data_IF_576781228221
#
_entry.id   IF_576781228221
#
_cell.length_a   1.000
_cell.length_b   1.000
_cell.length_c   1.000
_cell.angle_alpha   90.00
_cell.angle_beta   90.00
_cell.angle_gamma   90.00
#
_symmetry.space_group_name_H-M   'P 1'
#
loop_
_entity.id
_entity.type
_entity.pdbx_description
1 polymer ?
#
# COMPACT_ATOMS: atom_id res chain seq x y z
N UNK A 1 -24.43 23.15 14.28
CA UNK A 1 -24.96 22.27 13.46
C UNK A 1 -24.11 21.51 12.60
N UNK A 2 -22.93 22.54 11.83
CA UNK A 2 -22.27 21.72 10.72
C UNK A 2 -20.85 20.68 11.48
N UNK A 3 -19.95 20.50 12.91
CA UNK A 3 -19.55 19.61 12.74
C UNK A 3 -20.46 18.26 12.97
N UNK A 4 -21.85 18.35 13.72
CA UNK A 4 -22.11 16.98 13.13
C UNK A 4 -22.21 16.28 12.03
N UNK A 5 -22.57 16.92 10.71
CA UNK A 5 -22.92 16.37 9.97
C UNK A 5 -21.24 15.78 9.35
N UNK A 6 -20.38 16.43 9.64
CA UNK A 6 -18.67 16.31 9.11
C UNK A 6 -18.42 14.58 10.38
N UNK A 7 -18.41 14.60 11.42
CA UNK A 7 -18.83 13.52 12.20
C UNK A 7 -19.43 12.28 11.41
N UNK A 8 -20.42 11.78 11.91
CA UNK A 8 -21.25 10.91 11.31
C UNK A 8 -21.09 10.15 9.67
N UNK A 9 -20.45 10.87 9.03
CA UNK A 9 -20.26 9.63 8.06
C UNK A 9 -18.99 9.30 8.46
N UNK A 10 -18.29 9.57 9.03
CA UNK A 10 -16.91 9.02 9.66
C UNK A 10 -16.85 7.95 10.69
N UNK A 11 -18.17 8.57 11.23
CA UNK A 11 -17.93 7.26 12.83
C UNK A 11 -18.36 5.55 12.35
N UNK A 12 -19.30 6.31 11.07
CA UNK A 12 -19.79 5.00 10.41
C UNK A 12 -18.89 4.57 9.83
N UNK A 13 -17.95 5.30 8.62
CA UNK A 13 -16.72 4.39 8.21
C UNK A 13 -16.10 3.47 9.53
N UNK A 14 -15.71 3.91 10.53
CA UNK A 14 -14.90 3.70 11.58
C UNK A 14 -15.37 1.94 11.82
N UNK A 15 -16.82 2.24 12.16
CA UNK A 15 -17.14 1.16 12.40
C UNK A 15 -16.31 -0.73 12.37
N UNK A 16 -16.37 -0.64 11.17
CA UNK A 16 -15.86 -1.92 10.47
C UNK A 16 -14.41 -2.21 11.23
N UNK A 17 -13.81 -1.12 11.51
CA UNK A 17 -12.68 -1.55 12.19
C UNK A 17 -12.65 -1.27 13.58
N UNK A 18 -13.25 -0.61 14.23
CA UNK A 18 -13.88 -0.66 16.18
C UNK A 18 -14.13 -1.85 16.28
N UNK A 19 -15.24 -2.57 15.42
CA UNK A 19 -15.76 -4.19 15.72
C UNK A 19 -14.12 -5.09 15.61
N UNK A 20 -13.30 -5.19 14.58
CA UNK A 20 -12.41 -5.87 14.17
C UNK A 20 -10.92 -5.12 15.22
N UNK A 21 -10.89 -4.27 15.92
CA UNK A 21 -9.99 -3.85 16.87
C UNK A 21 -10.47 -4.77 18.28
N UNK A 22 -11.33 -4.52 18.69
CA UNK A 22 -12.12 -5.28 19.87
C UNK A 22 -11.89 -6.79 19.93
N UNK A 23 -12.18 -7.08 18.73
CA UNK A 23 -12.10 -9.31 18.63
C UNK A 23 -10.57 -9.20 18.58
N UNK A 24 -9.18 -8.69 18.03
CA UNK A 24 -8.28 -8.94 18.20
C UNK A 24 -7.51 -7.75 19.21
N UNK A 25 -7.73 -6.47 20.00
CA UNK A 25 -7.22 -6.09 20.68
C UNK A 25 -7.37 -6.50 22.22
N UNK A 26 -8.19 -7.30 22.58
CA UNK A 26 -8.50 -8.27 23.81
C UNK A 26 -7.60 -9.21 24.29
N UNK A 27 -7.19 -9.91 23.02
CA UNK A 27 -6.53 -11.19 23.07
C UNK A 27 -4.76 -10.59 23.13
N UNK A 28 -4.70 -9.23 22.47
CA UNK A 28 -3.40 -8.56 22.74
C UNK A 28 -3.36 -8.07 24.23
N UNK A 29 -4.38 -7.68 24.76
CA UNK A 29 -3.91 -7.02 25.95
C UNK A 29 -3.93 -8.29 27.15
N UNK A 30 -4.37 -9.47 26.73
CA UNK A 30 -3.96 -11.13 27.73
C UNK A 30 -2.72 -11.43 27.22
N UNK A 31 -2.07 -11.08 26.57
CA UNK A 31 -0.74 -11.52 25.76
C UNK A 31 0.27 -10.13 26.52
N UNK A 32 -0.08 -9.00 26.81
CA UNK A 32 0.53 -7.87 27.16
C UNK A 32 0.51 -8.32 29.00
N UNK A 33 -0.14 -8.47 29.06
CA UNK A 33 -0.50 -9.19 30.90
C UNK A 33 -0.11 -10.49 31.06
N UNK A 34 0.59 -11.12 30.25
CA UNK A 34 1.20 -12.43 30.49
C UNK A 34 2.80 -11.94 30.97
N UNK A 35 3.28 -10.97 29.98
CA UNK A 35 4.72 -10.41 30.27
C UNK A 35 4.73 -9.51 31.17
N UNK A 36 3.74 -9.09 32.22
CA UNK A 36 3.59 -8.66 33.05
C UNK A 36 3.30 -7.03 33.51
N UNK A 37 2.78 -6.64 32.06
CA UNK A 37 2.29 -5.73 31.57
C UNK A 37 1.07 -5.03 32.83
N UNK A 38 0.83 -4.12 33.49
CA UNK A 38 -0.55 -3.30 34.00
C UNK A 38 -1.38 -2.96 33.10
N UNK A 39 -2.74 -2.56 33.53
CA UNK A 39 -3.53 -1.95 32.22
C UNK A 39 -3.23 -0.31 32.29
N UNK A 40 -2.32 -0.05 33.34
CA UNK A 40 -1.77 1.80 32.97
C UNK A 40 -0.83 1.89 32.17
N UNK A 41 -0.18 0.98 32.05
CA UNK A 41 1.22 0.60 31.36
C UNK A 41 0.66 0.51 29.69
N UNK A 42 -0.17 -0.62 29.58
CA UNK A 42 -1.00 -0.77 28.16
C UNK A 42 -1.21 0.17 27.64
N UNK A 43 -2.17 1.07 28.24
CA UNK A 43 -2.81 2.23 27.91
C UNK A 43 -2.10 2.99 27.29
N UNK A 44 -0.80 3.49 28.14
CA UNK A 44 0.06 4.45 28.20
C UNK A 44 0.95 3.93 26.76
N UNK A 45 0.93 2.31 26.02
CA UNK A 45 1.92 1.55 25.33
C UNK A 45 0.78 2.14 24.04
N UNK A 46 -0.41 1.52 24.40
CA UNK A 46 -1.20 1.70 23.08
C UNK A 46 -1.66 2.62 22.65
N UNK A 47 -1.57 4.15 23.17
CA UNK A 47 -1.52 5.15 23.08
C UNK A 47 -0.13 5.74 22.21
N UNK A 48 0.81 5.84 22.94
CA UNK A 48 2.15 6.10 21.98
C UNK A 48 2.37 5.39 21.52
N UNK A 49 2.62 4.16 21.24
CA UNK A 49 2.87 2.89 20.10
C UNK A 49 1.56 2.22 19.42
N UNK A 50 0.80 3.04 18.45
CA UNK A 50 -0.05 2.48 17.78
C UNK A 50 0.09 1.77 16.67
N UNK A 51 0.23 0.46 17.16
CA UNK A 51 1.16 -0.46 15.80
C UNK A 51 0.20 -1.69 16.36
N UNK A 52 -0.66 -2.34 16.10
CA UNK A 52 -1.64 -3.82 15.72
C UNK A 52 -0.31 -5.14 15.82
N UNK A 53 0.36 -4.94 15.14
CA UNK A 53 1.06 -6.29 14.68
C UNK A 53 2.78 -5.49 15.65
N UNK A 54 2.73 -5.01 15.97
CA UNK A 54 4.08 -4.42 17.14
C UNK A 54 3.80 -4.67 18.21
N UNK A 55 2.74 -4.16 18.85
CA UNK A 55 2.43 -4.86 20.13
C UNK A 55 2.13 -6.21 20.44
N UNK A 56 1.79 -6.83 19.52
CA UNK A 56 1.64 -8.25 19.33
C UNK A 56 3.19 -9.18 19.41
N UNK A 57 3.80 -8.75 18.88
CA UNK A 57 5.58 -8.89 18.34
C UNK A 57 5.87 -8.82 20.15
N UNK A 58 5.81 -7.73 20.47
CA UNK A 58 6.74 -7.46 21.39
C UNK A 58 6.59 -8.17 22.46
N UNK A 59 5.28 -8.84 23.33
CA UNK A 59 5.09 -9.65 24.21
C UNK A 59 5.71 -11.29 23.64
N UNK A 60 5.09 -11.26 22.79
CA UNK A 60 5.84 -12.72 21.98
C UNK A 60 7.33 -13.18 21.91
N UNK A 61 7.64 -11.86 21.39
CA UNK A 61 9.57 -12.39 21.32
C UNK A 61 10.08 -12.20 22.72
N UNK A 62 9.81 -11.22 23.43
CA UNK A 62 9.74 -11.32 24.71
C UNK A 62 10.14 -12.78 25.72
N UNK A 63 8.42 -13.42 25.56
CA UNK A 63 8.30 -14.66 26.13
C UNK A 63 8.84 -15.61 25.33
N UNK A 64 9.76 -15.48 23.89
CA UNK A 64 10.47 -16.26 23.62
C UNK A 64 12.15 -16.21 23.53
N UNK A 65 12.44 -15.47 24.64
CA UNK A 65 13.47 -14.81 25.12
C UNK A 65 14.53 -14.22 24.18
N UNK A 66 14.08 -13.37 23.46
CA UNK A 66 14.73 -12.75 22.26
C UNK A 66 15.15 -11.67 22.76
N UNK A 67 16.63 -11.00 22.56
CA UNK A 67 17.16 -9.95 22.99
C UNK A 67 16.18 -8.81 22.76
N UNK A 68 16.37 -7.28 23.59
CA UNK A 68 15.83 -6.64 23.39
C UNK A 68 15.84 -5.83 22.17
N UNK A 69 17.08 -5.26 22.38
CA UNK A 69 17.80 -4.82 20.75
C UNK A 69 17.21 -5.84 19.31
N UNK A 70 16.77 -7.52 19.08
CA UNK A 70 16.46 -7.71 18.46
C UNK A 70 14.44 -7.83 18.08
N UNK A 71 14.09 -7.20 19.42
CA UNK A 71 12.41 -7.00 19.61
C UNK A 71 12.68 -5.40 19.48
N UNK A 72 13.50 -4.19 19.44
CA UNK A 72 12.89 -3.12 18.99
C UNK A 72 13.36 -2.78 17.27
N UNK A 73 14.30 -3.73 16.98
CA UNK A 73 14.41 -3.91 15.10
C UNK A 73 13.68 -4.25 14.26
N UNK A 74 12.84 -5.60 14.99
CA UNK A 74 12.17 -6.01 14.03
C UNK A 74 10.49 -5.59 14.12
N UNK A 75 10.00 -4.35 15.46
CA UNK A 75 9.19 -3.87 15.27
C UNK A 75 8.99 -2.52 15.04
N UNK A 76 10.15 -2.10 14.71
CA UNK A 76 11.00 -0.85 13.58
C UNK A 76 10.76 -1.20 12.82
N UNK A 77 11.31 -2.31 11.97
CA UNK A 77 10.90 -2.88 10.77
C UNK A 77 9.65 -3.67 10.67
N UNK A 78 9.08 -3.83 10.98
CA UNK A 78 7.32 -4.40 10.42
C UNK A 78 5.98 -2.71 10.21
N UNK A 79 7.04 -1.74 11.52
CA UNK A 79 6.23 -0.27 11.72
C UNK A 79 6.72 0.92 10.28
N UNK A 80 7.62 0.15 9.59
CA UNK A 80 8.10 1.25 8.32
C UNK A 80 6.94 1.10 7.53
N UNK A 81 6.15 0.21 7.18
CA UNK A 81 5.11 0.21 6.34
C UNK A 81 3.98 1.21 6.88
N UNK A 82 3.46 1.95 8.18
CA UNK A 82 3.30 2.82 8.53
C UNK A 82 3.43 4.01 7.96
N UNK A 83 4.67 4.06 7.89
CA UNK A 83 5.55 5.31 7.02
C UNK A 83 4.88 5.76 5.81
N UNK A 84 4.94 4.74 4.99
CA UNK A 84 5.09 4.61 3.53
C UNK A 84 3.29 4.87 3.69
N UNK A 85 2.23 4.42 4.51
CA UNK A 85 1.04 4.60 4.55
C UNK A 85 0.64 6.26 4.67
N UNK A 86 1.63 6.92 6.05
CA UNK A 86 1.81 8.22 5.92
C UNK A 86 1.98 9.29 5.00
N UNK A 87 2.88 8.93 4.43
CA UNK A 87 3.62 9.15 2.99
C UNK A 87 2.52 9.30 1.48
N UNK A 88 2.01 8.41 1.58
CA UNK A 88 0.81 8.17 0.40
C UNK A 88 -0.11 9.29 0.38
N UNK A 89 -0.49 9.76 1.94
CA UNK A 89 -1.24 11.01 2.31
C UNK A 89 -0.67 12.11 2.07
N UNK A 90 0.40 12.69 1.68
CA UNK A 90 0.85 13.58 1.84
C UNK A 90 0.23 14.79 0.88
N UNK A 91 -0.04 14.51 -0.31
CA UNK A 91 -0.83 15.17 -1.50
C UNK A 91 -2.20 15.60 -1.05
N UNK A 92 -2.86 14.70 0.38
CA UNK A 92 -4.42 15.02 0.42
C UNK A 92 -3.82 16.44 1.79
N UNK A 93 -2.97 16.18 2.36
CA UNK A 93 -2.50 16.81 3.86
C UNK A 93 -1.95 18.40 3.13
N UNK A 94 -1.55 18.80 2.18
CA UNK A 94 -0.58 19.45 1.74
C UNK A 94 -1.14 21.21 2.35
N UNK A 95 -2.37 20.99 2.03
CA UNK A 95 -3.03 22.31 3.08
C UNK A 95 -4.08 22.54 3.65
N UNK A 96 -3.52 21.61 4.56
CA UNK A 96 -4.49 21.35 5.80
C UNK A 96 -3.20 21.88 6.68
N UNK A 97 -3.62 22.06 8.50
CA UNK A 97 -3.31 22.79 9.38
C UNK A 97 -2.03 21.73 10.07
N UNK A 98 -1.05 21.92 10.64
CA UNK A 98 0.36 21.09 10.33
C UNK A 98 -0.12 20.37 11.50
N UNK A 99 -0.70 20.23 12.31
CA UNK A 99 -1.20 19.78 14.10
C UNK A 99 -2.16 18.50 13.20
N UNK A 100 -3.41 19.00 12.38
CA UNK A 100 -4.45 17.97 11.98
C UNK A 100 -3.17 17.11 11.30
N UNK A 101 -2.77 17.64 9.81
CA UNK A 101 -1.68 16.83 9.56
C UNK A 101 -1.11 15.16 10.34
N UNK A 102 -0.04 16.29 11.44
CA UNK A 102 0.56 15.32 11.95
C UNK A 102 -0.17 14.41 12.69
N UNK A 103 -0.89 14.90 13.29
CA UNK A 103 -2.57 13.89 14.33
C UNK A 103 -2.85 12.36 13.23
N UNK A 104 -3.30 12.94 12.21
CA UNK A 104 -3.72 12.01 11.15
C UNK A 104 -2.74 11.06 10.45
N UNK A 105 -1.33 11.46 10.41
CA UNK A 105 -0.31 10.71 9.57
C UNK A 105 0.16 9.65 11.00
N UNK A 106 0.27 10.54 12.27
CA UNK A 106 0.47 9.54 13.58
C UNK A 106 -0.35 8.01 13.76
N UNK A 107 -1.39 8.75 13.41
CA UNK A 107 -2.53 7.66 13.93
C UNK A 107 -3.04 6.82 13.05
N UNK A 108 -2.13 6.46 11.29
CA UNK A 108 -2.49 6.13 10.17
C UNK A 108 -2.09 3.87 10.41
N UNK A 109 -3.25 3.25 10.04
CA UNK A 109 -3.28 1.98 10.09
C UNK A 109 -3.28 1.07 8.99
N UNK A 110 -3.15 0.02 9.21
CA UNK A 110 -3.25 -0.72 7.67
C UNK A 110 -4.73 -0.56 7.34
N UNK A 111 -5.70 -0.34 8.51
CA UNK A 111 -7.31 -1.17 8.25
C UNK A 111 -7.42 0.58 7.60
N UNK A 112 -7.10 1.48 8.86
CA UNK A 112 -7.80 2.95 8.50
C UNK A 112 -7.11 3.38 7.45
N UNK A 113 -5.84 3.27 6.49
CA UNK A 113 -5.57 3.36 5.45
C UNK A 113 -6.19 3.14 4.14
N UNK A 114 -6.96 1.73 4.51
CA UNK A 114 -7.70 1.03 3.39
C UNK A 114 -8.86 2.29 3.28
N UNK A 115 -9.28 1.92 4.54
CA UNK A 115 -10.52 3.02 4.40
C UNK A 115 -11.07 4.28 4.29
N UNK A 116 -9.69 5.34 4.02
CA UNK A 116 -9.61 6.24 4.13
C UNK A 116 -9.51 6.72 2.79
N UNK A 117 -8.30 5.60 2.25
CA UNK A 117 -7.88 5.84 0.87
C UNK A 117 -9.18 5.55 -0.39
N UNK A 118 -9.86 4.27 0.24
CA UNK A 118 -11.53 4.11 -0.59
C UNK A 118 -12.33 5.83 -0.87
N UNK A 119 -12.59 6.33 0.44
CA UNK A 119 -13.61 7.28 0.70
C UNK A 119 -12.61 8.86 0.01
N UNK A 120 -11.34 8.86 -0.32
CA UNK A 120 -10.48 10.09 -0.65
C UNK A 120 -10.97 9.95 -2.39
N UNK A 121 -11.14 8.73 -2.67
CA UNK A 121 -11.49 8.17 -4.31
C UNK A 121 -12.58 9.20 -4.31
N UNK A 122 -13.66 8.94 -3.29
CA UNK A 122 -14.95 9.38 -4.05
C UNK A 122 -15.22 11.31 -3.97
N UNK A 123 -14.49 12.00 -3.63
CA UNK A 123 -13.83 13.14 -3.74
C UNK A 123 -14.98 13.70 -2.81
N UNK A 124 -15.56 13.21 -1.92
CA UNK A 124 -15.88 13.93 -0.64
C UNK A 124 -15.33 13.80 0.64
N UNK A 125 -14.06 13.42 0.52
CA UNK A 125 -13.65 13.08 2.12
C UNK A 125 -12.57 14.23 1.94
N UNK A 126 -12.41 14.56 3.54
CA UNK A 126 -11.56 15.37 3.81
C UNK A 126 -10.81 14.88 4.98
N UNK A 127 -9.32 15.43 5.43
CA UNK A 127 -8.01 15.18 6.32
C UNK A 127 -8.92 14.94 7.70
N UNK A 128 -9.47 15.72 8.23
CA UNK A 128 -10.88 16.17 9.55
C UNK A 128 -11.66 14.70 9.66
N UNK A 129 -12.40 14.24 8.46
CA UNK A 129 -13.16 12.75 8.50
C UNK A 129 -12.23 11.51 9.04
N UNK A 130 -11.18 11.81 7.91
CA UNK A 130 -9.95 10.62 7.36
C UNK A 130 -9.52 10.43 8.99
N UNK A 131 -9.14 11.82 9.73
CA UNK A 131 -8.42 11.70 11.37
C UNK A 131 -9.70 11.53 12.33
N UNK A 132 -10.36 11.73 12.18
CA UNK A 132 -11.95 10.91 13.26
C UNK A 132 -12.04 9.71 13.08
N UNK A 133 -12.01 8.98 11.57
CA UNK A 133 -11.81 7.20 11.98
C UNK A 133 -10.57 6.60 12.42
N UNK A 134 -9.51 7.53 12.39
CA UNK A 134 -8.14 7.02 13.18
C UNK A 134 -8.48 7.28 14.44
N UNK A 135 -8.87 8.18 15.03
CA UNK A 135 -9.14 8.45 16.35
C UNK A 135 -9.93 7.22 16.91
N UNK A 136 -11.45 7.22 15.91
CA UNK A 136 -12.12 6.12 16.88
C UNK A 136 -11.46 4.77 16.53
N UNK A 137 -10.63 4.72 15.64
CA UNK A 137 -9.94 3.25 15.95
C UNK A 137 -8.94 3.01 16.65
N UNK A 138 -8.31 3.78 16.57
CA UNK A 138 -7.00 3.81 18.24
C UNK A 138 -7.92 4.48 19.64
N UNK A 139 -9.06 4.43 19.78
CA UNK A 139 -9.55 5.06 20.78
C UNK A 139 -10.43 2.93 21.26
N UNK A 140 -11.20 2.50 20.03
CA UNK A 140 -10.91 1.34 20.21
C UNK A 140 -9.75 0.00 20.82
N UNK A 141 -8.92 0.29 19.92
CA UNK A 141 -7.64 -0.87 20.40
C UNK A 141 -6.80 -0.53 21.42
N UNK A 142 -7.08 0.61 21.84
CA UNK A 142 -6.78 1.51 23.51
C UNK A 142 -7.45 0.57 24.47
N UNK A 143 -8.74 0.74 24.51
CA UNK A 143 -9.58 0.46 25.45
C UNK A 143 -10.12 -0.81 25.10
N UNK A 144 -9.89 -2.11 24.46
CA UNK A 144 -9.67 -3.39 24.10
C UNK A 144 -8.62 -3.99 24.71
N UNK A 145 -7.47 -3.21 24.82
CA UNK A 145 -5.88 -4.24 24.79
C UNK A 145 -5.95 -3.67 26.49
N UNK A 146 -6.58 -2.35 26.83
CA UNK A 146 -6.75 -2.31 28.26
C UNK A 146 -7.96 -3.32 29.03
N UNK A 147 -9.25 -3.45 28.48
CA UNK A 147 -10.11 -4.31 28.58
C UNK A 147 -9.86 -5.97 28.68
N UNK A 148 -8.74 -6.51 27.69
CA UNK A 148 -7.88 -7.55 27.50
C UNK A 148 -6.76 -7.86 29.06
N UNK A 149 -6.54 -6.86 29.36
CA UNK A 149 -5.60 -7.05 30.57
C UNK A 149 -6.14 -7.13 32.00
N UNK A 150 -7.49 -6.40 32.31
CA UNK A 150 -8.33 -6.39 32.77
C UNK A 150 -9.06 -8.30 32.97
N UNK A 151 -9.19 -8.88 31.99
CA UNK A 151 -9.94 -9.86 31.36
C UNK A 151 -9.41 -10.94 31.53
N UNK A 152 -7.70 -11.19 31.54
CA UNK A 152 -6.47 -11.46 31.27
C UNK A 152 -6.37 -12.00 33.03
N UNK A 153 -6.09 -10.83 33.85
CA UNK A 153 -5.86 -11.04 34.95
C UNK A 153 -6.81 -11.56 35.95
N UNK A 154 -7.92 -11.39 35.92
CA UNK A 154 -9.48 -11.83 36.15
C UNK A 154 -9.83 -13.13 35.73
N UNK A 155 -9.38 -13.67 34.21
CA UNK A 155 -10.08 -15.07 33.87
C UNK A 155 -9.04 -16.11 34.20
N UNK A 156 -7.87 -15.76 33.99
CA UNK A 156 -6.41 -16.93 33.85
C UNK A 156 -6.99 -17.34 32.44
N UNK A 157 -6.89 -16.46 31.30
CA UNK A 157 -7.52 -17.23 30.28
C UNK A 157 -6.14 -18.00 30.01
N UNK A 158 -6.01 -19.23 29.40
CA UNK A 158 -4.64 -19.90 29.02
C UNK A 158 -4.20 -18.61 27.68
N UNK A 159 -2.70 -18.66 27.75
CA UNK A 159 -1.88 -17.84 26.89
C UNK A 159 -1.98 -18.41 25.28
N UNK A 160 -2.07 -19.54 25.01
CA UNK A 160 -2.15 -20.49 23.63
C UNK A 160 -3.48 -19.65 22.91
N UNK A 161 -4.44 -19.16 23.35
CA UNK A 161 -5.39 -18.43 22.73
C UNK A 161 -5.40 -17.08 22.09
N UNK A 162 -4.48 -16.59 23.12
CA UNK A 162 -4.15 -15.35 22.52
C UNK A 162 -2.96 -15.04 21.72
N UNK A 163 -2.01 -15.97 21.95
CA UNK A 163 -1.19 -15.98 21.10
C UNK A 163 -1.66 -16.92 19.37
N UNK A 164 -2.80 -17.26 19.93
CA UNK A 164 -2.90 -18.38 18.10
C UNK A 164 -4.03 -16.97 17.67
N UNK A 165 -4.23 -16.10 17.96
CA UNK A 165 -5.33 -14.85 17.32
C UNK A 165 -4.27 -13.98 16.53
N UNK A 166 -3.00 -13.76 17.54
CA UNK A 166 -1.78 -13.27 16.82
C UNK A 166 -1.66 -13.91 15.16
N UNK A 167 -1.54 -15.10 15.88
CA UNK A 167 -1.13 -15.95 14.08
C UNK A 167 -2.18 -15.56 12.83
N UNK A 168 -3.44 -16.07 13.58
CA UNK A 168 -4.65 -15.76 12.79
C UNK A 168 -4.86 -14.59 11.99
N UNK A 169 -4.72 -13.49 12.56
CA UNK A 169 -4.44 -12.35 11.88
C UNK A 169 -3.28 -12.08 10.89
N UNK A 170 -2.03 -12.74 10.97
CA UNK A 170 -0.47 -12.35 9.87
C UNK A 170 -1.32 -13.68 8.70
N UNK A 171 -1.95 -14.83 9.38
CA UNK A 171 -2.50 -15.89 7.89
C UNK A 171 -3.68 -14.82 7.54
N UNK A 172 -4.73 -13.69 7.67
CA UNK A 172 -5.76 -13.34 7.66
C UNK A 172 -5.38 -12.50 5.97
N UNK A 173 -3.97 -11.60 6.72
CA UNK A 173 -3.35 -10.78 6.17
C UNK A 173 -2.98 -11.26 4.94
N UNK A 174 -2.09 -12.54 5.41
CA UNK A 174 -1.38 -13.09 3.71
C UNK A 174 -2.33 -13.49 2.84
N UNK A 175 -3.43 -14.23 3.47
CA UNK A 175 -4.36 -14.99 2.31
C UNK A 175 -5.52 -13.69 1.61
N UNK A 176 -5.66 -12.13 2.09
CA UNK A 176 -6.06 -10.84 1.73
C UNK A 176 -5.57 -10.51 1.02
N UNK A 177 -4.26 -10.52 0.90
CA UNK A 177 -2.79 -10.21 -0.38
C UNK A 177 -3.10 -10.79 -1.81
N UNK A 178 -3.54 -9.68 -2.54
CA UNK A 178 -2.88 -10.18 -4.28
C UNK A 178 -1.97 -11.09 -4.23
N UNK A 179 -2.17 -12.40 -4.55
CA UNK A 179 -1.10 -12.93 -4.84
C UNK A 179 -0.38 -12.59 -6.54
N UNK A 180 0.19 -12.49 -6.12
CA UNK A 180 1.43 -12.17 -7.19
C UNK A 180 1.98 -13.20 -6.80
N UNK A 181 3.11 -13.29 -8.53
CA UNK A 181 4.42 -14.06 -8.30
C UNK A 181 5.70 -13.46 -7.60
N UNK A 182 5.74 -12.32 -7.31
CA UNK A 182 6.25 -11.65 -6.35
C UNK A 182 6.43 -12.20 -5.06
N UNK A 183 5.38 -11.60 -4.75
CA UNK A 183 4.78 -12.29 -3.26
C UNK A 183 4.64 -13.81 -2.97
N UNK A 184 4.55 -14.63 -3.57
CA UNK A 184 5.01 -15.94 -3.53
C UNK A 184 6.17 -16.22 -3.16
N UNK A 185 7.11 -15.36 -4.02
CA UNK A 185 8.94 -15.68 -3.68
C UNK A 185 8.72 -15.15 -2.68
N UNK A 186 8.89 -13.91 -2.29
CA UNK A 186 9.03 -12.88 -1.41
C UNK A 186 8.62 -14.31 0.00
N UNK A 187 7.18 -14.60 0.35
CA UNK A 187 6.88 -15.40 1.54
C UNK A 187 8.11 -16.50 1.84
N UNK A 188 7.94 -17.38 0.00
CA UNK A 188 8.87 -18.77 0.59
C UNK A 188 10.51 -18.42 0.56
N UNK A 189 10.69 -17.30 0.36
CA UNK A 189 12.19 -16.96 0.75
C UNK A 189 12.22 -16.73 1.78
N UNK A 190 11.28 -16.10 2.73
CA UNK A 190 11.41 -15.59 3.77
C UNK A 190 11.05 -16.90 5.02
N UNK A 191 10.34 -17.34 4.87
CA UNK A 191 9.80 -19.04 5.26
C UNK A 191 11.30 -19.90 5.27
N UNK A 192 11.83 -20.31 4.28
CA UNK A 192 13.03 -20.59 4.14
C UNK A 192 13.86 -19.96 5.26
N UNK A 193 14.67 -18.42 5.01
CA UNK A 193 15.21 -17.60 5.75
C UNK A 193 15.29 -17.87 7.55
N UNK A 194 14.04 -18.20 7.67
CA UNK A 194 13.40 -18.32 9.17
C UNK A 194 13.63 -19.38 9.52
N UNK A 195 13.48 -20.35 8.84
CA UNK A 195 13.76 -21.79 9.25
C UNK A 195 15.11 -22.00 9.17
N UNK A 196 16.34 -21.67 8.33
CA UNK A 196 17.35 -21.36 8.22
C UNK A 196 17.74 -21.26 9.50
N UNK A 197 17.93 -19.58 9.90
CA UNK A 197 18.31 -19.35 10.92
C UNK A 197 18.03 -19.79 12.21
N UNK A 198 16.60 -20.50 12.18
CA UNK A 198 16.48 -21.29 13.67
C UNK A 198 16.94 -22.96 13.47
N UNK A 199 17.37 -23.41 12.63
CA UNK A 199 18.19 -24.37 12.31
C UNK A 199 19.12 -24.42 12.84
N UNK A 200 19.93 -22.99 12.64
CA UNK A 200 21.45 -22.68 13.39
C UNK A 200 21.71 -22.16 14.56
N UNK A 201 20.30 -22.10 15.38
CA UNK A 201 20.46 -21.80 16.43
C UNK A 201 19.88 -20.22 16.76
N UNK A 202 19.96 -19.31 15.43
CA UNK A 202 19.66 -17.72 15.90
C UNK A 202 17.86 -17.56 16.07
N UNK A 203 17.47 -18.18 17.01
CA UNK A 203 16.19 -18.12 16.45
C UNK A 203 15.71 -16.24 17.13
N UNK A 204 16.38 -15.51 17.95
CA UNK A 204 16.26 -13.98 18.22
C UNK A 204 15.79 -12.95 16.54
N UNK A 205 17.24 -13.09 16.06
CA UNK A 205 17.39 -12.53 14.52
C UNK A 205 16.42 -13.13 13.52
N UNK A 206 16.22 -14.18 13.74
CA UNK A 206 15.65 -15.31 12.71
C UNK A 206 14.44 -14.70 11.53
N UNK A 207 13.52 -13.96 12.64
CA UNK A 207 12.28 -13.14 11.45
C UNK A 207 12.66 -11.93 11.01
N UNK A 208 13.78 -11.34 11.62
CA UNK A 208 14.62 -9.84 10.82
C UNK A 208 15.00 -10.03 9.58
N UNK A 209 15.83 -11.33 9.71
CA UNK A 209 16.69 -11.61 8.14
C UNK A 209 15.94 -12.52 7.21
N UNK A 210 15.02 -13.22 7.88
CA UNK A 210 13.70 -13.94 7.09
C UNK A 210 12.93 -12.65 5.75
N UNK A 211 12.42 -11.87 7.00
CA UNK A 211 12.07 -10.66 6.27
C UNK A 211 12.83 -9.66 5.30
N UNK A 212 13.98 -9.45 5.59
CA UNK A 212 14.67 -8.93 4.77
C UNK A 212 15.05 -9.33 3.79
N UNK A 213 15.38 -10.98 3.64
CA UNK A 213 15.64 -11.75 2.46
C UNK A 213 14.62 -11.96 1.69
N UNK A 214 13.21 -11.82 2.32
CA UNK A 214 12.10 -12.06 1.16
C UNK A 214 11.46 -10.63 0.57
N UNK A 215 11.97 -9.59 1.18
CA UNK A 215 11.95 -8.05 0.75
C UNK A 215 12.60 -7.89 -0.26
N UNK A 216 14.45 -8.18 -0.49
CA UNK A 216 15.81 -8.12 -1.44
C UNK A 216 14.92 -8.95 -2.34
N UNK A 217 14.42 -10.56 -2.20
CA UNK A 217 14.27 -11.41 -3.14
C UNK A 217 12.72 -10.98 -4.25
N UNK A 218 11.80 -10.38 -3.18
CA UNK A 218 10.68 -9.88 -4.27
C UNK A 218 11.25 -8.62 -5.04
N UNK A 219 12.26 -7.74 -4.87
CA UNK A 219 12.76 -6.71 -5.23
C UNK A 219 13.79 -6.98 -6.58
N UNK A 220 14.21 -7.70 -6.45
CA UNK A 220 15.41 -8.51 -7.72
C UNK A 220 14.05 -8.93 -8.74
N UNK A 221 13.40 -10.16 -8.15
CA UNK A 221 12.81 -10.43 -9.46
C UNK A 221 11.18 -9.52 -9.43
N UNK A 222 11.02 -8.80 -9.36
CA UNK A 222 10.39 -7.50 -9.95
C UNK A 222 10.85 -6.66 -11.05
N UNK A 223 12.17 -6.29 -10.56
CA UNK A 223 13.48 -5.64 -11.21
C UNK A 223 13.43 -6.39 -12.55
N UNK A 224 13.18 -7.60 -12.62
CA UNK A 224 13.68 -8.28 -13.36
C UNK A 224 12.45 -8.80 -14.41
N UNK A 225 11.52 -8.77 -13.88
CA UNK A 225 10.42 -8.72 -14.40
C UNK A 225 10.08 -7.47 -15.37
N UNK A 226 10.63 -6.17 -14.73
CA UNK A 226 10.35 -4.83 -15.45
C UNK A 226 11.44 -4.73 -16.17
N UNK A 227 12.65 -5.64 -16.39
CA UNK A 227 13.47 -5.53 -17.54
C UNK A 227 12.67 -6.34 -19.08
N UNK A 228 12.45 -7.56 -18.32
CA UNK A 228 11.90 -8.50 -19.21
C UNK A 228 10.19 -7.62 -20.60
N UNK A 229 9.68 -7.46 -19.33
CA UNK A 229 8.70 -6.62 -19.90
C UNK A 229 8.49 -5.44 -20.94
N UNK A 230 9.76 -4.52 -20.52
CA UNK A 230 10.28 -3.13 -21.21
C UNK A 230 11.08 -4.14 -22.11
N UNK A 231 11.99 -5.07 -22.75
CA UNK A 231 12.37 -5.65 -23.62
C UNK A 231 11.26 -6.22 -24.61
N UNK A 232 10.38 -7.11 -23.74
CA UNK A 232 9.24 -7.12 -25.05
C UNK A 232 8.21 -6.33 -25.87
N UNK A 233 8.44 -5.11 -24.79
CA UNK A 233 7.15 -3.64 -25.29
C UNK A 233 8.22 -3.08 -26.97
N UNK A 234 9.51 -2.82 -26.21
CA UNK A 234 10.71 -2.51 -27.14
C UNK A 234 10.97 -3.79 -28.70
N UNK A 235 10.51 -4.74 -28.79
CA UNK A 235 10.71 -5.51 -29.91
C UNK A 235 9.71 -5.32 -30.25
N UNK A 236 8.16 -5.42 -29.68
CA UNK A 236 6.69 -5.53 -30.11
C UNK A 236 6.99 -3.92 -31.11
N UNK A 237 7.20 -3.22 -30.58
CA UNK A 237 7.12 -1.68 -31.13
C UNK A 237 8.40 -1.80 -32.15
N UNK A 238 9.32 -2.29 -32.22
CA UNK A 238 10.57 -2.61 -33.62
C UNK A 238 9.46 -3.50 -34.81
N UNK A 239 9.11 -4.73 -34.18
CA UNK A 239 8.16 -5.09 -35.23
C UNK A 239 7.02 -4.47 -35.74
N UNK A 240 5.98 -3.61 -34.90
CA UNK A 240 5.12 -2.59 -35.86
C UNK A 240 5.81 -1.72 -36.70
N UNK A 241 7.04 -0.89 -36.40
CA UNK A 241 7.78 0.16 -36.86
C UNK A 241 8.31 -0.90 -38.41
N UNK A 242 8.41 -1.63 -38.25
CA UNK A 242 9.22 -2.74 -39.79
C UNK A 242 7.98 -2.90 -40.60
N UNK A 243 6.60 -3.60 -39.80
CA UNK A 243 5.42 -3.64 -40.41
C UNK A 243 4.89 -2.70 -41.39
N UNK A 244 4.92 -1.22 -40.58
CA UNK A 244 4.63 -0.11 -41.45
C UNK A 244 5.57 0.23 -42.59
N UNK A 245 6.95 0.03 -42.32
CA UNK A 245 7.64 0.04 -43.36
C UNK A 245 7.55 -0.62 -44.54
N UNK A 246 7.04 -1.51 -44.10
CA UNK A 246 7.08 -2.94 -45.60
C UNK A 246 5.58 -2.20 -46.35
N UNK A 247 4.80 -1.29 -45.67
CA UNK A 247 3.25 -1.16 -45.69
C UNK A 247 3.39 -0.30 -46.47
N UNK A 248 4.19 0.47 -46.48
CA UNK A 248 4.84 1.66 -47.03
C UNK A 248 5.22 1.70 -49.09
N UNK A 249 6.36 0.78 -48.33
CA UNK A 249 7.18 0.34 -49.15
C UNK A 249 6.32 -0.35 -50.52
N UNK A 250 5.49 -1.40 -49.97
CA UNK A 250 4.44 -2.07 -50.96
C UNK A 250 3.42 -0.97 -51.44
N UNK A 251 2.80 -0.12 -50.65
CA UNK A 251 1.97 0.88 -51.44
C UNK A 251 2.52 2.34 -52.29
N UNK A 252 4.47 2.37 -52.21
CA UNK A 252 4.61 2.69 -53.29
C UNK A 252 5.08 2.63 -54.39
N UNK A 253 5.13 0.67 -54.50
CA UNK A 253 5.65 -0.17 -55.01
C UNK A 253 4.73 -0.06 -56.32
N UNK A 254 3.25 -0.37 -55.55
CA UNK A 254 1.77 -0.17 -56.14
C UNK A 254 1.18 1.38 -57.02
N UNK A 255 2.20 2.10 -56.09
CA UNK A 255 1.53 3.27 -57.21
C UNK A 255 2.43 3.88 -58.45
N UNK A 256 3.38 3.46 -58.07
CA UNK A 256 4.45 2.96 -59.31
C UNK A 256 4.55 2.62 -60.59
N UNK A 257 3.40 0.77 -60.26
CA UNK A 257 3.21 0.58 -61.59
C UNK A 257 1.98 0.30 -62.06
N UNK A 258 1.02 1.31 -60.66
CA UNK A 258 -0.24 2.27 -61.46
C UNK A 258 -0.31 3.22 -62.26
N UNK A 259 1.50 3.54 -62.17
CA UNK A 259 1.30 5.08 -63.34
C UNK A 259 2.40 4.33 -64.70
N UNK A 260 2.70 3.20 -64.50
CA UNK A 260 3.26 2.51 -65.81
C UNK A 260 2.27 2.21 -66.78
N UNK A 261 0.75 1.97 -66.35
CA UNK A 261 -0.15 1.09 -67.58
C UNK A 261 -0.90 2.16 -67.20
N UNK A 262 -0.76 3.80 -67.03
CA UNK A 262 -1.15 5.02 -68.56
C UNK A 262 -0.47 5.29 -69.07
N UNK A 263 -0.20 5.31 -70.52
CA UNK A 263 0.31 6.14 -71.22
C UNK A 263 -0.38 7.70 -71.35
N UNK A 264 0.11 8.28 -69.96
CA UNK A 264 -0.44 9.87 -70.52
C UNK A 264 1.27 10.51 -69.77
N UNK A 265 0.99 11.62 -70.54
CA UNK A 265 2.78 12.07 -70.75
C UNK A 265 2.93 12.96 -69.17
N UNK A 266 4.08 12.27 -68.30
CA UNK A 266 4.04 13.26 -67.37
C UNK A 266 4.69 14.54 -67.24
N UNK A 267 3.38 15.31 -66.95
CA UNK A 267 4.01 16.80 -66.86
C UNK A 267 5.22 16.93 -65.62
N UNK A 268 5.97 18.07 -66.27
CA UNK A 268 6.78 18.49 -65.29
C UNK A 268 6.70 19.22 -63.63
N UNK A 269 7.17 18.55 -62.42
CA UNK A 269 6.90 18.86 -61.43
C UNK A 269 7.22 20.18 -60.88
N UNK A 270 7.50 21.29 -61.87
CA UNK A 270 7.88 22.67 -61.27
C UNK A 270 6.33 23.74 -61.29
N UNK A 271 4.79 23.31 -61.74
CA UNK A 271 3.82 23.71 -61.84
C UNK A 271 2.64 23.86 -61.19
N UNK A 272 3.19 23.55 -59.46
CA UNK A 272 2.63 23.32 -58.52
C UNK A 272 2.44 24.44 -57.24
N UNK A 273 3.44 25.62 -57.79
CA UNK A 273 3.70 26.52 -56.84
C UNK A 273 3.03 28.03 -57.38
N UNK A 274 1.86 27.88 -57.72
CA UNK A 274 0.96 28.99 -57.75
C UNK A 274 -0.37 28.70 -56.99
N UNK A 275 -1.00 28.87 -55.98
CA UNK A 275 -2.15 29.22 -55.16
C UNK A 275 -2.66 30.82 -55.41
N UNK A 276 -3.06 31.68 -55.52
CA UNK A 276 -3.70 32.95 -55.64
C UNK A 276 -3.85 33.20 -53.61
N UNK A 277 -3.08 34.02 -53.53
CA UNK A 277 -3.72 34.75 -52.45
C UNK A 277 -4.96 35.70 -52.57
N UNK A 278 -5.92 35.44 -51.95
CA UNK A 278 -7.56 36.05 -51.61
C UNK A 278 -7.30 36.74 -50.46
N UNK A 279 -7.12 37.96 -50.40
CA UNK A 279 -7.54 39.12 -49.62
C UNK A 279 -9.23 38.96 -49.24
N UNK A 280 -9.71 39.45 -47.94
CA UNK A 280 -10.64 40.07 -47.91
C UNK A 280 -11.12 40.20 -46.41
N UNK A 281 -10.60 40.66 -45.68
CA UNK A 281 -11.19 42.19 -45.15
C UNK A 281 -12.33 41.86 -44.50
N UNK A 282 -12.22 42.36 -43.12
CA UNK A 282 -13.57 43.24 -42.77
C UNK A 282 -14.78 42.83 -42.32
N UNK A 283 -15.27 43.11 -41.10
CA UNK A 283 -16.73 43.69 -40.69
C UNK A 283 -16.88 42.66 -39.58
N UNK A 284 -17.32 42.61 -38.17
CA UNK A 284 -17.68 44.00 -37.59
C UNK A 284 -19.42 43.81 -36.60
N UNK A 285 -18.77 44.50 -35.17
CA UNK A 285 -19.63 44.79 -34.04
C UNK A 285 -20.95 43.28 -34.47
N UNK A 286 -21.00 43.80 -32.37
CA UNK A 286 -22.39 43.40 -32.06
C UNK A 286 -23.23 42.66 -31.28
N UNK A 287 -22.93 42.68 -30.06
CA UNK A 287 -23.79 42.84 -28.84
C UNK A 287 -23.30 41.43 -28.04
#
# INVERSE_FOLDING_TARGET
MKLSNDIQPAVQAAIPIVLGYIAIGIPCGILEDSIGLNAVQVFFLSCMFYSGAGQFMIPNMWLAGSPIASIVASVSLVNTRQMLYSASFAPMCANERKGLSFLFSATVTDESFGVNMANFATGTWNVRRATVVNLCSCASWTLSNVAGVLIGSALGIPLAIASFAMTSIFICLLVTQKVTFENAVAAFVAMVGVFSCKAVGLAGPAILVGAVLGVVAAMLVSQVRRCRVAEAAALDAQVESAQAGEGEANAADARARSCQDVDLPCGNPADVNAAPRNSAQEGGEGR
#
